data_IF_462343476695
#
_entry.id   IF_462343476695
#
_cell.length_a   1.000
_cell.length_b   1.000
_cell.length_c   1.000
_cell.angle_alpha   90.00
_cell.angle_beta   90.00
_cell.angle_gamma   90.00
#
_symmetry.space_group_name_H-M   'P 1'
#
loop_
_entity.id
_entity.type
_entity.pdbx_description
1 polymer ?
#
# COMPACT_ATOMS: atom_id res chain seq x y z
N UNK A 1 19.38 9.35 1.75
CA UNK A 1 19.39 10.45 1.08
C UNK A 1 21.05 10.04 0.08
N UNK A 2 21.78 10.57 0.89
CA UNK A 2 23.09 9.98 -0.06
C UNK A 2 23.71 8.76 -0.10
N UNK A 3 23.57 7.65 0.57
CA UNK A 3 23.91 6.25 0.87
C UNK A 3 23.69 5.94 -0.61
N UNK A 4 21.83 5.95 -0.74
CA UNK A 4 21.12 5.65 -2.09
C UNK A 4 21.92 6.29 -3.67
N UNK A 5 22.32 7.49 -3.71
CA UNK A 5 22.94 8.02 -4.32
C UNK A 5 24.76 7.35 -4.65
N UNK A 6 25.15 6.80 -3.75
CA UNK A 6 26.64 6.28 -3.76
C UNK A 6 25.99 5.02 -4.12
N UNK A 7 25.27 3.96 -3.76
CA UNK A 7 24.76 2.99 -4.72
C UNK A 7 24.73 3.09 -6.22
N UNK A 8 23.48 3.88 -6.53
CA UNK A 8 23.25 4.65 -7.84
C UNK A 8 24.80 5.21 -8.52
N UNK A 9 26.05 5.22 -8.13
CA UNK A 9 26.72 5.68 -8.64
C UNK A 9 27.94 5.17 -9.62
N UNK A 10 28.80 5.60 -10.32
CA UNK A 10 29.85 4.45 -11.52
C UNK A 10 30.35 3.64 -10.84
N UNK A 11 30.88 4.21 -9.25
CA UNK A 11 32.02 3.60 -8.77
C UNK A 11 31.60 2.20 -7.98
N UNK A 12 30.16 1.98 -7.46
CA UNK A 12 29.13 1.30 -7.01
C UNK A 12 28.99 -0.25 -8.06
N UNK A 13 28.88 0.40 -9.23
CA UNK A 13 28.49 -0.82 -10.23
C UNK A 13 29.14 -1.97 -10.31
N UNK A 14 30.25 -2.27 -10.01
CA UNK A 14 30.84 -3.41 -9.97
C UNK A 14 30.35 -4.14 -8.62
N UNK A 15 30.20 -3.87 -7.51
CA UNK A 15 29.59 -4.08 -6.70
C UNK A 15 28.35 -4.70 -6.45
N UNK A 16 27.86 -3.98 -7.21
CA UNK A 16 25.73 -4.16 -7.40
C UNK A 16 26.09 -5.39 -8.03
N UNK A 17 26.84 -5.82 -9.13
CA UNK A 17 26.70 -6.50 -10.42
C UNK A 17 27.17 -8.19 -9.93
N UNK A 18 28.36 -7.99 -8.77
CA UNK A 18 28.78 -9.40 -7.64
C UNK A 18 27.67 -9.38 -7.08
N UNK A 19 27.26 -8.91 -6.62
CA UNK A 19 25.77 -8.70 -5.69
C UNK A 19 25.19 -9.72 -6.08
N UNK A 20 24.40 -8.78 -7.51
CA UNK A 20 22.77 -9.28 -8.15
C UNK A 20 23.45 -10.74 -8.82
N UNK A 21 24.88 -11.33 -9.26
CA UNK A 21 25.06 -12.93 -9.87
C UNK A 21 24.47 -13.89 -8.66
N UNK A 22 24.34 -13.46 -6.90
CA UNK A 22 23.99 -13.93 -6.19
C UNK A 22 22.53 -14.04 -5.71
N UNK A 23 21.61 -14.38 -7.18
CA UNK A 23 19.84 -14.71 -7.25
C UNK A 23 20.39 -16.27 -7.15
N UNK A 24 19.08 -16.16 -6.01
CA UNK A 24 18.38 -17.76 -6.09
C UNK A 24 17.64 -18.22 -7.55
N UNK A 25 17.34 -19.55 -7.60
CA UNK A 25 16.86 -19.90 -8.91
C UNK A 25 15.67 -19.31 -9.26
N UNK A 26 14.79 -19.25 -8.17
CA UNK A 26 13.31 -18.71 -8.73
C UNK A 26 13.61 -17.19 -6.99
N UNK A 27 13.32 -16.41 -8.60
CA UNK A 27 13.15 -14.26 -7.73
C UNK A 27 12.10 -14.12 -7.54
N UNK A 28 10.93 -14.96 -7.99
CA UNK A 28 9.33 -14.51 -8.09
C UNK A 28 8.39 -15.83 -7.28
N UNK A 29 7.71 -16.16 -6.47
CA UNK A 29 6.75 -16.89 -6.09
C UNK A 29 6.17 -17.43 -7.23
N UNK A 30 5.96 -16.44 -8.49
CA UNK A 30 4.89 -16.85 -9.52
C UNK A 30 5.99 -17.72 -10.18
N UNK A 31 7.63 -17.56 -10.08
CA UNK A 31 8.54 -18.77 -11.17
C UNK A 31 8.78 -20.11 -11.23
N UNK A 32 8.45 -19.67 -9.28
CA UNK A 32 8.36 -21.52 -8.83
C UNK A 32 7.26 -22.36 -9.45
N UNK A 33 6.55 -21.81 -9.63
CA UNK A 33 4.98 -22.66 -9.99
C UNK A 33 4.75 -22.24 -11.53
N UNK A 34 6.12 -21.83 -12.24
CA UNK A 34 6.03 -21.29 -13.90
C UNK A 34 4.85 -20.92 -13.98
N UNK A 35 4.03 -20.35 -13.44
CA UNK A 35 2.78 -19.18 -13.22
C UNK A 35 3.16 -17.90 -14.11
N UNK A 36 2.22 -17.32 -14.72
CA UNK A 36 1.78 -15.68 -14.77
C UNK A 36 1.61 -15.15 -13.68
N UNK A 37 2.71 -13.82 -13.17
CA UNK A 37 2.66 -13.13 -12.12
C UNK A 37 0.90 -12.47 -11.88
N UNK A 38 -0.14 -12.72 -13.09
CA UNK A 38 -1.11 -12.06 -13.07
C UNK A 38 -2.29 -12.31 -12.25
N UNK A 39 -2.67 -13.97 -11.83
CA UNK A 39 -3.38 -14.83 -11.14
C UNK A 39 -2.97 -14.57 -9.62
N UNK A 40 -1.64 -14.61 -8.79
CA UNK A 40 -1.71 -13.72 -7.90
C UNK A 40 -2.14 -12.36 -7.70
N UNK A 41 -1.46 -11.77 -8.55
CA UNK A 41 -2.09 -10.20 -8.11
C UNK A 41 -3.61 -9.83 -8.31
N UNK A 42 -4.13 -10.59 -8.86
CA UNK A 42 -5.51 -10.89 -9.08
C UNK A 42 -6.09 -11.23 -7.65
N UNK A 43 -5.75 -12.48 -7.14
CA UNK A 43 -6.32 -13.11 -6.03
C UNK A 43 -5.62 -12.25 -4.78
N UNK A 44 -4.61 -11.60 -4.51
CA UNK A 44 -4.37 -9.93 -3.90
C UNK A 44 -5.24 -8.98 -3.59
N UNK A 45 -5.95 -9.06 -5.16
CA UNK A 45 -6.46 -7.71 -5.44
C UNK A 45 -8.08 -8.11 -4.64
N UNK A 46 -8.72 -9.50 -5.35
CA UNK A 46 -9.69 -10.09 -4.62
C UNK A 46 -10.20 -9.87 -3.02
N UNK A 47 -8.81 -10.49 -3.08
CA UNK A 47 -8.95 -10.95 -1.20
C UNK A 47 -8.54 -9.18 -0.36
N UNK A 48 -7.81 -8.19 -0.92
CA UNK A 48 -7.87 -7.15 -0.29
C UNK A 48 -9.26 -6.15 -0.60
N UNK A 49 -9.68 -6.20 -1.49
CA UNK A 49 -10.83 -5.44 -1.57
C UNK A 49 -12.27 -6.08 -0.78
N UNK A 50 -12.46 -7.55 -0.66
CA UNK A 50 -13.24 -7.90 0.51
C UNK A 50 -12.80 -8.08 2.09
N UNK A 51 -11.95 -7.80 1.95
CA UNK A 51 -11.10 -7.27 3.68
C UNK A 51 -12.13 -6.12 3.87
N UNK A 52 -11.62 -5.04 2.90
CA UNK A 52 -12.12 -3.44 3.20
C UNK A 52 -13.53 -2.96 2.84
N UNK A 53 -14.08 -4.31 2.13
CA UNK A 53 -15.71 -4.42 1.93
C UNK A 53 -16.36 -4.41 3.44
N UNK A 54 -15.37 -5.86 3.91
CA UNK A 54 -16.16 -6.42 5.40
C UNK A 54 -15.70 -5.51 6.51
N UNK A 55 -14.91 -4.33 6.30
CA UNK A 55 -14.45 -3.46 7.36
C UNK A 55 -15.62 -2.45 7.02
N UNK A 56 -15.62 -1.64 6.20
CA UNK A 56 -16.88 -0.68 6.02
C UNK A 56 -18.28 -1.06 6.04
N UNK A 57 -18.44 -2.11 6.40
CA UNK A 57 -19.62 -2.93 6.45
C UNK A 57 -19.62 -2.70 7.62
N UNK A 58 -18.66 -2.51 8.42
CA UNK A 58 -19.17 -3.09 10.14
C UNK A 58 -20.11 -1.78 11.03
N UNK A 59 -20.98 -1.94 11.75
CA UNK A 59 -21.88 -1.04 12.20
C UNK A 59 -20.98 -0.18 12.98
N UNK A 60 -21.18 1.76 12.63
CA UNK A 60 -20.55 2.58 13.76
C UNK A 60 -21.20 2.27 15.14
N UNK A 61 -20.67 2.48 16.08
CA UNK A 61 -21.38 2.94 17.27
C UNK A 61 -22.08 4.30 17.16
N UNK A 62 -23.20 4.63 17.68
CA UNK A 62 -24.00 6.00 17.68
C UNK A 62 -23.46 6.65 19.00
N UNK A 63 -22.45 7.23 18.99
CA UNK A 63 -22.29 7.80 19.85
C UNK A 63 -22.52 9.45 19.81
N UNK A 64 -23.12 10.02 21.16
CA UNK A 64 -23.91 11.55 21.03
C UNK A 64 -23.09 12.66 20.99
N UNK A 65 -23.40 13.60 19.21
CA UNK A 65 -22.60 14.56 19.01
C UNK A 65 -23.02 15.73 19.17
N UNK A 66 -21.71 16.93 19.63
CA UNK A 66 -22.39 17.77 19.50
C UNK A 66 -22.97 18.37 18.18
N UNK A 67 -23.95 20.08 17.86
CA UNK A 67 -24.33 19.99 16.76
C UNK A 67 -23.26 20.82 16.18
N UNK A 68 -22.93 20.79 14.55
CA UNK A 68 -21.97 21.34 13.86
C UNK A 68 -21.97 22.66 14.51
N UNK A 69 -20.65 23.16 14.20
CA UNK A 69 -20.47 24.59 14.44
C UNK A 69 -20.19 25.24 12.69
N UNK A 70 -19.62 24.80 11.72
CA UNK A 70 -19.71 25.20 10.46
C UNK A 70 -20.26 24.35 9.51
N UNK A 71 -20.90 25.30 8.45
CA UNK A 71 -21.40 24.56 7.21
C UNK A 71 -20.78 24.78 6.29
N UNK A 72 -20.98 24.21 4.66
CA UNK A 72 -20.56 23.73 3.52
C UNK A 72 -19.44 22.58 3.99
N UNK A 73 -18.63 23.77 2.98
CA UNK A 73 -16.89 22.93 2.53
C UNK A 73 -16.47 23.37 3.72
N UNK A 74 -16.50 23.97 4.86
CA UNK A 74 -15.40 24.28 5.92
C UNK A 74 -16.13 23.24 7.14
N UNK A 75 -17.11 22.19 6.99
CA UNK A 75 -17.55 21.52 7.51
C UNK A 75 -16.77 19.89 7.26
N UNK A 76 -16.42 19.69 6.02
CA UNK A 76 -16.14 18.44 5.65
C UNK A 76 -15.04 18.63 5.86
N UNK A 77 -14.04 19.82 5.70
CA UNK A 77 -12.42 19.73 5.52
C UNK A 77 -12.18 19.95 6.79
N UNK A 78 -12.92 20.39 8.09
CA UNK A 78 -12.52 20.86 9.47
C UNK A 78 -13.07 19.97 10.26
N UNK A 79 -14.41 19.87 10.38
CA UNK A 79 -15.31 19.82 11.55
C UNK A 79 -15.19 17.93 11.02
N UNK A 80 -15.71 17.62 10.19
CA UNK A 80 -15.94 16.31 9.71
C UNK A 80 -14.84 15.13 9.79
N UNK A 81 -15.09 13.91 10.47
CA UNK A 81 -13.99 13.27 10.61
C UNK A 81 -14.33 12.44 9.15
N UNK A 82 -12.45 12.74 8.88
CA UNK A 82 -12.11 11.68 7.40
C UNK A 82 -12.07 10.09 7.61
N UNK A 83 -12.46 9.40 6.59
CA UNK A 83 -12.52 8.22 6.19
C UNK A 83 -10.63 7.66 6.54
N UNK A 84 -10.52 6.52 7.65
CA UNK A 84 -8.89 6.76 7.54
C UNK A 84 -8.65 5.99 5.99
N UNK A 85 -8.96 5.29 5.59
CA UNK A 85 -9.07 4.85 4.07
C UNK A 85 -8.48 5.90 2.92
N UNK A 86 -9.30 7.37 3.60
CA UNK A 86 -8.74 8.17 2.32
C UNK A 86 -7.64 9.32 2.70
N UNK A 87 -7.39 8.97 4.01
CA UNK A 87 -6.34 9.93 4.43
C UNK A 87 -5.13 9.48 4.82
N UNK A 88 -4.97 8.02 4.65
CA UNK A 88 -3.70 7.16 4.93
C UNK A 88 -2.52 7.28 4.35
#
# INVERSE_FOLDING_TARGET
>A
MVMSAVMRSPHASGLNQTLQHYSTEHNSIAETFNLSVWPLVAVLLVITLWVVMKELKKPKLKVATLPPRRTGIAHILFEKRWHPFVTA
#
